data_IF_905035080069
#
_entry.id   IF_905035080069
#
_cell.length_a   1.000
_cell.length_b   1.000
_cell.length_c   1.000
_cell.angle_alpha   90.00
_cell.angle_beta   90.00
_cell.angle_gamma   90.00
#
_symmetry.space_group_name_H-M   'P 1'
#
loop_
_entity.id
_entity.type
_entity.pdbx_description
1 polymer ?
#
# COMPACT_ATOMS: atom_id res chain seq x y z
N UNK A 1 10.74 16.12 12.74
CA UNK A 1 9.53 14.91 12.56
C UNK A 1 10.21 13.77 11.59
N UNK A 2 10.37 12.68 12.00
CA UNK A 2 11.06 11.53 11.57
C UNK A 2 9.25 11.44 10.76
N UNK A 3 9.61 11.02 9.19
CA UNK A 3 8.70 10.34 8.69
C UNK A 3 8.82 8.98 8.76
N UNK A 4 8.09 8.18 9.28
CA UNK A 4 7.57 6.83 9.50
C UNK A 4 7.51 5.97 8.19
N UNK A 5 8.33 6.02 7.35
CA UNK A 5 8.43 5.18 5.99
C UNK A 5 8.24 3.71 5.96
N UNK A 6 7.65 3.48 5.40
CA UNK A 6 7.82 1.94 4.99
C UNK A 6 8.95 1.36 4.79
N UNK A 7 8.85 0.20 5.67
CA UNK A 7 10.47 -0.76 5.76
C UNK A 7 10.14 -2.15 5.49
N UNK A 8 11.64 -2.58 4.67
CA UNK A 8 12.01 -3.58 4.00
C UNK A 8 13.50 -4.25 3.65
N UNK A 9 13.00 -5.51 5.11
CA UNK A 9 14.65 -5.98 5.21
C UNK A 9 14.55 -7.34 4.71
N UNK A 10 15.66 -8.07 3.94
CA UNK A 10 15.80 -9.02 3.38
C UNK A 10 17.62 -9.75 3.92
N UNK A 11 17.57 -10.80 4.30
CA UNK A 11 18.76 -11.77 5.06
C UNK A 11 18.55 -12.97 4.90
N UNK A 12 20.01 -13.64 4.63
CA UNK A 12 19.65 -15.39 4.33
C UNK A 12 19.95 -15.88 6.16
N UNK A 13 18.74 -17.22 6.24
CA UNK A 13 18.50 -17.70 7.09
C UNK A 13 19.62 -18.79 7.34
N UNK A 14 20.74 -18.48 7.84
CA UNK A 14 21.90 -19.66 7.39
C UNK A 14 21.42 -20.72 8.56
N UNK A 15 20.96 -21.59 8.10
CA UNK A 15 20.36 -22.67 8.83
C UNK A 15 21.31 -23.86 8.41
N UNK A 16 21.34 -24.97 9.45
CA UNK A 16 21.71 -26.17 8.95
C UNK A 16 21.10 -26.88 7.84
N UNK A 17 22.06 -27.33 7.03
CA UNK A 17 21.38 -28.54 6.02
C UNK A 17 20.42 -29.81 7.04
N UNK A 18 19.09 -29.46 6.11
CA UNK A 18 17.71 -30.27 6.65
C UNK A 18 17.91 -32.31 5.51
N UNK A 19 18.65 -33.01 6.44
CA UNK A 19 18.20 -34.12 5.17
C UNK A 19 17.73 -34.68 4.62
N UNK A 20 15.84 -33.62 4.39
CA UNK A 20 14.94 -33.88 3.80
C UNK A 20 15.28 -32.57 2.80
N UNK A 21 15.97 -31.37 2.87
CA UNK A 21 16.25 -30.62 1.95
C UNK A 21 17.05 -31.83 0.77
N UNK A 22 17.71 -32.31 1.16
CA UNK A 22 18.94 -33.16 -0.24
C UNK A 22 17.86 -34.00 -1.13
N UNK A 23 16.94 -34.01 -0.83
CA UNK A 23 15.92 -34.76 -1.39
C UNK A 23 15.37 -34.10 -2.65
N UNK A 24 15.05 -33.23 -2.96
CA UNK A 24 14.43 -32.05 -3.68
C UNK A 24 15.69 -32.27 -5.21
N UNK A 25 13.96 -32.25 -6.00
CA UNK A 25 14.64 -32.88 -7.20
C UNK A 25 15.12 -31.27 -8.12
N UNK A 26 14.99 -30.22 -7.35
CA UNK A 26 14.86 -28.39 -8.07
C UNK A 26 15.60 -28.09 -7.15
N UNK A 27 16.11 -26.75 -7.16
CA UNK A 27 16.79 -25.79 -5.69
C UNK A 27 15.48 -24.32 -6.04
N UNK A 28 15.31 -24.37 -4.59
CA UNK A 28 13.97 -23.66 -4.44
C UNK A 28 14.75 -22.55 -3.53
N UNK A 29 14.16 -21.22 -3.28
CA UNK A 29 13.99 -20.30 -2.29
C UNK A 29 12.94 -21.13 -1.09
N UNK A 30 13.16 -20.78 0.10
CA UNK A 30 12.44 -20.81 1.41
C UNK A 30 12.03 -19.64 1.91
N UNK A 31 11.70 -18.47 1.60
CA UNK A 31 10.79 -17.34 1.61
C UNK A 31 10.46 -17.27 2.87
N UNK A 32 10.49 -16.32 4.02
CA UNK A 32 9.80 -16.98 5.09
C UNK A 32 9.69 -15.05 5.55
N UNK A 33 8.71 -14.59 5.16
CA UNK A 33 7.80 -13.33 5.11
C UNK A 33 7.11 -12.98 6.36
N UNK A 34 7.74 -12.16 7.89
CA UNK A 34 7.28 -11.53 8.60
C UNK A 34 6.68 -9.94 8.27
N UNK A 35 5.57 -9.75 8.31
CA UNK A 35 4.55 -8.54 8.00
C UNK A 35 4.38 -7.80 9.52
N UNK A 36 4.73 -6.54 9.54
CA UNK A 36 4.11 -6.09 10.62
C UNK A 36 3.22 -4.76 10.47
N UNK A 37 2.14 -4.46 10.80
CA UNK A 37 1.82 -3.13 10.21
C UNK A 37 1.86 -1.91 11.31
N UNK A 38 2.05 -1.26 11.16
CA UNK A 38 2.33 0.31 12.04
C UNK A 38 1.36 1.49 11.58
N UNK A 39 0.68 1.57 13.02
CA UNK A 39 -0.57 2.68 12.61
C UNK A 39 -0.22 3.53 13.59
N UNK A 40 -0.92 4.81 13.49
CA UNK A 40 -0.98 5.86 14.72
C UNK A 40 -1.74 5.54 15.57
N UNK A 41 -1.48 6.08 16.58
CA UNK A 41 -3.44 5.78 17.77
C UNK A 41 -4.25 6.39 17.43
N UNK A 42 -5.30 6.50 17.71
CA UNK A 42 -6.50 6.85 17.13
C UNK A 42 -7.03 8.12 17.87
N UNK A 43 -6.69 9.38 17.69
CA UNK A 43 -7.14 10.61 17.78
C UNK A 43 -7.97 10.40 19.37
N UNK A 44 -7.64 10.64 20.16
CA UNK A 44 -8.19 10.63 21.68
C UNK A 44 -8.26 12.32 21.52
N UNK A 45 -9.74 12.86 21.95
CA UNK A 45 -9.88 13.73 22.11
C UNK A 45 -9.25 14.59 23.28
N UNK A 46 -8.61 14.47 24.09
CA UNK A 46 -7.58 14.70 25.01
C UNK A 46 -6.40 15.29 24.81
N UNK A 47 -6.18 16.27 25.22
CA UNK A 47 -4.87 17.03 24.48
C UNK A 47 -3.56 16.50 25.58
N UNK A 48 -2.38 16.30 24.88
CA UNK A 48 -1.00 16.04 25.58
C UNK A 48 -1.02 14.55 26.01
N UNK A 49 0.12 13.66 25.37
CA UNK A 49 0.79 12.72 25.71
C UNK A 49 0.18 11.59 24.51
N UNK A 50 0.66 11.42 22.94
CA UNK A 50 2.09 10.70 22.96
C UNK A 50 2.32 10.34 21.36
N UNK A 51 3.85 11.45 20.73
CA UNK A 51 3.58 10.94 19.58
C UNK A 51 4.07 10.32 19.23
N UNK A 52 4.31 9.18 20.17
CA UNK A 52 5.73 8.13 20.06
C UNK A 52 5.01 7.05 20.54
N UNK A 53 3.68 6.59 20.68
CA UNK A 53 3.03 5.24 20.89
C UNK A 53 2.33 4.98 19.45
N UNK A 54 2.88 4.74 18.49
CA UNK A 54 2.96 3.59 17.60
C UNK A 54 2.22 1.99 18.02
N UNK A 55 0.81 1.88 17.19
CA UNK A 55 0.56 0.70 17.34
C UNK A 55 0.70 -0.49 16.60
N UNK A 56 1.44 -1.34 17.29
CA UNK A 56 1.93 -2.28 16.23
C UNK A 56 1.03 -3.36 16.22
N UNK A 57 0.29 -4.01 15.43
CA UNK A 57 -0.72 -5.09 15.02
C UNK A 57 0.16 -6.20 15.45
N UNK A 58 -0.50 -7.56 15.30
CA UNK A 58 0.10 -8.89 15.42
C UNK A 58 0.72 -8.99 14.09
N UNK A 59 1.47 -8.95 13.94
CA UNK A 59 2.12 -9.31 12.78
C UNK A 59 1.87 -11.01 11.95
N UNK A 60 2.20 -10.95 10.80
CA UNK A 60 1.93 -11.88 10.05
C UNK A 60 2.92 -12.41 9.22
N UNK A 61 3.17 -14.13 9.78
CA UNK A 61 4.67 -14.93 9.58
C UNK A 61 3.48 -16.05 8.31
N UNK A 62 4.49 -16.16 6.68
CA UNK A 62 4.30 -16.48 5.96
C UNK A 62 5.63 -17.53 5.38
N UNK A 63 5.81 -18.42 4.81
CA UNK A 63 6.49 -19.04 4.38
C UNK A 63 6.50 -19.41 2.78
N UNK A 64 6.95 -18.85 1.76
CA UNK A 64 6.62 -19.42 0.31
C UNK A 64 8.06 -20.16 -0.55
N UNK A 65 7.50 -20.68 -0.82
CA UNK A 65 8.73 -21.58 -1.39
C UNK A 65 8.41 -21.77 -3.04
N UNK A 66 9.96 -21.07 -3.50
CA UNK A 66 10.12 -20.22 -5.12
C UNK A 66 10.96 -20.90 -5.54
N UNK A 67 11.10 -21.73 -6.54
CA UNK A 67 12.12 -22.46 -7.59
C UNK A 67 12.73 -21.05 -8.18
N UNK A 68 14.46 -21.68 -7.83
CA UNK A 68 15.54 -20.87 -8.48
C UNK A 68 15.02 -19.82 -9.51
N UNK A 69 14.62 -21.07 -10.11
CA UNK A 69 14.85 -20.54 -11.82
C UNK A 69 13.65 -19.44 -11.98
N UNK A 70 12.39 -19.91 -11.24
CA UNK A 70 11.26 -18.37 -11.61
C UNK A 70 12.23 -17.24 -10.57
N UNK A 71 12.69 -17.35 -9.75
CA UNK A 71 12.98 -16.69 -8.62
C UNK A 71 14.53 -15.42 -9.31
N UNK A 72 15.60 -16.00 -10.29
CA UNK A 72 16.78 -15.61 -10.71
C UNK A 72 16.97 -15.54 -11.51
N UNK A 73 16.26 -16.32 -13.15
CA UNK A 73 16.94 -16.27 -13.94
C UNK A 73 16.03 -15.22 -15.24
N UNK A 74 17.50 -15.23 -15.97
CA UNK A 74 17.57 -14.13 -16.20
C UNK A 74 17.17 -13.40 -17.57
N UNK A 75 15.84 -14.52 -17.95
CA UNK A 75 15.22 -14.13 -19.58
C UNK A 75 14.11 -13.85 -19.23
N UNK A 76 13.71 -13.43 -17.83
CA UNK A 76 12.57 -12.62 -17.80
C UNK A 76 11.96 -12.11 -16.18
N UNK A 77 13.11 -10.70 -16.19
CA UNK A 77 12.72 -10.05 -14.91
C UNK A 77 11.57 -9.83 -14.62
N UNK A 78 10.64 -9.49 -15.63
CA UNK A 78 8.65 -9.09 -15.09
C UNK A 78 8.95 -10.62 -14.39
N UNK A 79 9.19 -11.25 -14.30
CA UNK A 79 8.53 -13.29 -13.64
C UNK A 79 9.04 -12.69 -12.53
N UNK A 80 10.19 -12.34 -12.33
CA UNK A 80 11.01 -12.39 -11.10
C UNK A 80 10.22 -11.58 -10.08
N UNK A 81 9.93 -10.34 -10.48
CA UNK A 81 9.16 -9.13 -10.30
C UNK A 81 7.53 -9.71 -9.72
N UNK A 82 6.48 -10.02 -10.89
CA UNK A 82 6.01 -10.55 -10.64
C UNK A 82 5.72 -11.88 -9.79
N UNK A 83 6.27 -12.67 -9.35
CA UNK A 83 6.38 -13.51 -8.33
C UNK A 83 6.52 -12.64 -6.85
N UNK A 84 7.44 -12.04 -6.86
CA UNK A 84 7.78 -11.27 -5.46
C UNK A 84 6.61 -10.60 -4.92
N UNK A 85 5.96 -9.80 -5.76
CA UNK A 85 4.63 -9.16 -5.82
C UNK A 85 3.53 -9.91 -5.08
N UNK A 86 3.32 -11.28 -5.97
CA UNK A 86 2.58 -12.06 -5.82
C UNK A 86 2.42 -12.54 -4.03
N UNK A 87 3.47 -12.66 -3.72
CA UNK A 87 3.82 -12.79 -2.65
C UNK A 87 3.83 -11.97 -1.10
N UNK A 88 3.91 -10.86 -1.89
CA UNK A 88 3.53 -9.59 -0.62
C UNK A 88 1.85 -9.52 -0.96
N UNK A 89 1.62 -8.84 -2.07
CA UNK A 89 0.20 -8.98 -2.05
C UNK A 89 -0.75 -10.15 -1.00
N UNK A 90 -0.46 -11.11 -0.96
CA UNK A 90 -0.93 -12.10 -0.64
C UNK A 90 -1.20 -11.81 0.87
N UNK A 91 -0.21 -11.04 1.77
CA UNK A 91 0.01 -10.76 2.96
C UNK A 91 -0.27 -9.17 2.85
N UNK A 92 -1.23 -8.97 1.83
CA UNK A 92 -1.81 -7.22 2.33
C UNK A 92 -0.49 -6.00 2.33
N UNK A 93 0.57 -6.63 1.92
CA UNK A 93 1.87 -5.24 1.83
C UNK A 93 1.16 -4.71 0.42
N UNK A 94 1.45 -3.22 0.50
CA UNK A 94 1.37 -2.56 -0.40
C UNK A 94 2.55 -3.15 -1.68
N UNK A 95 2.33 -2.52 -3.03
CA UNK A 95 2.88 -2.96 -4.10
C UNK A 95 3.75 -1.91 -4.15
N UNK A 96 5.01 -1.77 -3.14
CA UNK A 96 6.23 -0.74 -3.25
C UNK A 96 7.34 -1.47 -3.93
N UNK A 97 7.87 -0.56 -5.36
CA UNK A 97 8.92 -1.05 -5.91
C UNK A 97 10.33 -1.40 -5.20
N UNK A 98 10.46 -1.25 -4.04
CA UNK A 98 11.99 -1.06 -3.60
C UNK A 98 11.77 -2.68 -3.01
N UNK A 99 10.64 -2.89 -1.90
CA UNK A 99 10.44 -4.22 -1.27
C UNK A 99 11.10 -5.31 -2.60
N UNK A 100 10.69 -5.22 -3.75
CA UNK A 100 10.68 -6.08 -4.69
C UNK A 100 12.07 -6.43 -5.15
N UNK A 101 12.59 -4.98 -5.17
CA UNK A 101 14.06 -5.03 -5.50
C UNK A 101 15.07 -5.45 -4.47
N UNK A 102 14.80 -5.35 -3.10
CA UNK A 102 15.05 -5.83 -1.84
C UNK A 102 15.46 -7.48 -1.84
N UNK A 103 14.34 -7.78 -2.18
CA UNK A 103 14.23 -8.92 -2.13
C UNK A 103 14.81 -9.72 -2.74
N UNK A 104 14.72 -9.42 -4.59
CA UNK A 104 15.27 -9.64 -5.58
C UNK A 104 16.57 -9.85 -4.97
N UNK A 105 17.44 -8.86 -5.42
CA UNK A 105 18.96 -8.43 -4.94
C UNK A 105 19.29 -9.16 -3.87
N UNK A 106 18.47 -9.69 -2.82
CA UNK A 106 18.93 -10.55 -1.28
C UNK A 106 19.35 -12.58 -2.19
N UNK A 107 18.08 -12.48 -3.05
CA UNK A 107 18.21 -13.84 -2.96
C UNK A 107 19.60 -13.96 -4.46
N UNK A 108 19.59 -12.92 -4.76
CA UNK A 108 20.88 -12.86 -6.03
C UNK A 108 22.19 -13.31 -5.29
N UNK A 109 22.06 -12.59 -4.24
CA UNK A 109 23.47 -12.27 -3.22
C UNK A 109 23.65 -14.32 -3.00
N UNK A 110 22.56 -14.22 -2.70
CA UNK A 110 22.46 -15.74 -1.87
C UNK A 110 23.29 -17.06 -2.67
N UNK A 111 22.30 -16.57 -4.13
CA UNK A 111 22.57 -17.70 -5.16
C UNK A 111 23.87 -17.86 -5.83
N UNK A 112 24.65 -16.10 -5.61
CA UNK A 112 26.09 -16.38 -6.10
C UNK A 112 27.30 -16.67 -4.97
N UNK A 113 26.49 -16.77 -3.82
CA UNK A 113 27.12 -17.22 -2.77
C UNK A 113 27.92 -18.62 -2.53
N UNK A 114 29.23 -19.05 -1.96
CA UNK A 114 29.98 -20.54 -2.46
C UNK A 114 29.01 -21.05 -1.33
N UNK A 115 28.51 -20.78 -0.12
CA UNK A 115 27.74 -21.63 0.92
C UNK A 115 27.15 -22.03 0.69
N UNK A 116 26.57 -21.58 -0.21
CA UNK A 116 25.38 -21.90 -0.98
C UNK A 116 24.91 -23.03 -2.26
N UNK A 117 26.79 -23.27 -3.00
CA UNK A 117 26.07 -24.10 -4.37
C UNK A 117 25.80 -25.03 -4.42
N UNK A 118 26.06 -25.99 -3.03
CA UNK A 118 25.21 -27.39 -3.15
C UNK A 118 24.36 -27.68 -2.25
N UNK A 119 23.27 -26.25 -1.73
CA UNK A 119 22.05 -26.92 -0.96
C UNK A 119 21.19 -26.56 -1.92
N UNK A 120 20.09 -27.30 -1.66
CA UNK A 120 18.47 -27.62 -2.26
C UNK A 120 17.69 -26.39 -2.20
N UNK A 121 18.01 -25.96 -0.97
CA UNK A 121 17.00 -24.80 0.06
C UNK A 121 17.77 -23.75 0.33
N UNK A 122 17.62 -22.58 -0.41
CA UNK A 122 17.68 -21.66 0.32
C UNK A 122 16.83 -20.59 1.14
N UNK A 123 17.59 -20.92 2.61
CA UNK A 123 16.16 -19.84 3.26
C UNK A 123 16.72 -18.48 3.45
N UNK A 124 15.33 -17.48 2.87
CA UNK A 124 15.99 -16.15 2.89
C UNK A 124 14.96 -15.70 4.25
N UNK A 125 15.25 -14.78 5.13
CA UNK A 125 14.18 -14.33 5.78
C UNK A 125 13.88 -12.98 4.85
N UNK A 126 12.91 -12.23 5.39
CA UNK A 126 11.97 -10.84 4.95
C UNK A 126 11.03 -10.15 6.14
N UNK A 127 11.39 -9.15 6.59
CA UNK A 127 10.83 -8.41 7.44
C UNK A 127 10.23 -7.19 6.66
N UNK A 128 9.18 -6.52 6.66
CA UNK A 128 8.57 -5.72 6.12
C UNK A 128 7.44 -4.92 7.31
N UNK A 129 7.92 -3.85 7.70
CA UNK A 129 6.98 -2.99 8.32
C UNK A 129 6.16 -1.83 7.32
N UNK A 130 4.72 -1.77 6.98
CA UNK A 130 3.24 -1.35 6.25
C UNK A 130 3.65 0.13 7.74
N UNK A 131 3.69 1.32 7.02
CA UNK A 131 2.93 2.20 7.98
C UNK A 131 1.89 2.46 7.01
N UNK A 132 0.84 2.03 8.08
CA UNK A 132 -0.88 2.48 7.66
C UNK A 132 -1.00 3.96 7.44
N UNK A 133 -1.26 4.26 6.81
CA UNK A 133 -2.13 5.73 6.46
C UNK A 133 -3.49 5.30 7.15
N UNK A 134 -4.43 6.37 8.03
CA UNK A 134 -5.62 6.09 8.67
C UNK A 134 -6.47 5.70 7.83
N UNK A 135 -6.76 4.80 7.12
CA UNK A 135 -8.09 3.88 6.42
C UNK A 135 -7.63 2.65 5.57
N UNK A 136 -8.19 2.28 6.77
CA UNK A 136 -8.93 0.51 6.39
C UNK A 136 -8.79 -0.32 7.83
N UNK A 137 -9.11 0.73 8.83
CA UNK A 137 -9.99 -0.50 10.16
C UNK A 137 -11.24 -1.30 9.48
N UNK A 138 -10.96 -2.99 9.40
CA UNK A 138 -11.94 -3.41 8.94
C UNK A 138 -12.57 -3.39 10.78
N UNK A 139 -13.72 -2.51 10.61
CA UNK A 139 -14.70 -2.70 11.59
C UNK A 139 -15.49 -3.72 11.01
N UNK A 140 -15.82 -4.74 12.07
CA UNK A 140 -16.97 -5.88 11.69
C UNK A 140 -18.20 -5.11 11.61
N UNK A 141 -18.95 -6.11 10.57
CA UNK A 141 -19.56 -5.61 9.41
C UNK A 141 -20.79 -4.75 10.53
N UNK A 142 -20.96 -3.40 10.37
CA UNK A 142 -21.64 -2.70 11.20
C UNK A 142 -22.89 -1.98 9.78
N UNK A 143 -24.01 -2.70 10.14
CA UNK A 143 -25.46 -2.48 9.20
C UNK A 143 -25.09 -1.05 8.59
N UNK A 144 -24.84 -0.43 7.75
CA UNK A 144 -25.27 0.62 6.94
C UNK A 144 -24.28 1.02 5.24
N UNK A 145 -23.94 -0.74 4.85
CA UNK A 145 -23.59 -0.02 3.76
C UNK A 145 -24.76 -0.37 2.47
N UNK A 146 -25.66 0.97 2.65
CA UNK A 146 -27.04 0.91 1.49
C UNK A 146 -26.73 2.34 0.64
N UNK A 147 -25.87 3.26 0.70
CA UNK A 147 -25.80 4.42 0.06
C UNK A 147 -25.03 5.06 -0.58
N UNK A 148 -23.92 4.28 -1.30
CA UNK A 148 -22.96 4.64 -2.54
C UNK A 148 -23.48 5.20 -4.15
N UNK A 149 -24.41 5.93 -4.17
CA UNK A 149 -24.76 6.19 -5.01
C UNK A 149 -24.17 7.59 -5.89
N UNK A 150 -24.82 7.52 -7.08
CA UNK A 150 -24.74 9.07 -7.43
C UNK A 150 -24.72 10.40 -6.83
N UNK A 151 -24.21 11.31 -6.54
CA UNK A 151 -25.33 12.60 -6.44
C UNK A 151 -26.64 12.81 -7.68
N UNK A 152 -27.56 13.61 -7.27
CA UNK A 152 -28.42 13.69 -7.61
C UNK A 152 -28.14 14.87 -8.90
N UNK A 153 -28.46 14.38 -10.36
CA UNK A 153 -28.31 15.58 -10.87
C UNK A 153 -28.49 16.72 -10.87
N UNK A 154 -29.75 16.73 -10.25
CA UNK A 154 -30.53 18.61 -9.69
C UNK A 154 -29.00 19.22 -8.43
N UNK A 155 -28.78 17.74 -7.62
CA UNK A 155 -27.72 18.79 -6.74
C UNK A 155 -26.46 18.70 -7.24
N UNK A 156 -26.51 18.36 -8.53
CA UNK A 156 -24.57 18.14 -8.93
C UNK A 156 -24.90 19.72 -9.43
N UNK A 157 -25.36 19.67 -10.45
CA UNK A 157 -26.17 21.31 -11.25
C UNK A 157 -26.41 22.77 -10.25
N UNK A 158 -27.10 22.40 -8.70
CA UNK A 158 -27.25 23.26 -7.78
C UNK A 158 -26.22 24.39 -7.08
N UNK A 159 -24.99 23.37 -7.27
CA UNK A 159 -23.31 23.60 -7.11
C UNK A 159 -23.24 25.35 -7.41
N UNK A 160 -23.11 25.79 -6.12
CA UNK A 160 -22.30 27.52 -6.03
C UNK A 160 -21.49 27.77 -7.14
N UNK A 161 -21.95 28.40 -8.17
CA UNK A 161 -20.24 28.71 -9.13
C UNK A 161 -20.08 30.33 -8.59
N UNK A 162 -18.28 29.80 -8.47
CA UNK A 162 -17.12 30.35 -8.33
C UNK A 162 -16.22 30.84 -8.44
N UNK A 163 -15.60 32.16 -9.13
CA UNK A 163 -14.84 32.31 -9.34
C UNK A 163 -13.59 32.53 -8.45
N UNK A 164 -12.22 32.17 -8.61
CA UNK A 164 -11.03 31.59 -7.98
C UNK A 164 -10.02 31.90 -8.79
N UNK A 165 -8.90 32.59 -8.28
CA UNK A 165 -7.96 33.38 -9.11
C UNK A 165 -6.26 32.42 -8.04
N UNK A 166 -6.36 32.03 -7.15
CA UNK A 166 -5.77 32.01 -5.87
C UNK A 166 -5.73 30.76 -5.30
N UNK A 167 -6.36 29.73 -5.87
CA UNK A 167 -6.22 28.22 -4.98
C UNK A 167 -5.80 26.77 -6.02
N UNK A 168 -5.92 26.18 -5.47
CA UNK A 168 -5.39 24.50 -5.98
C UNK A 168 -6.55 24.04 -6.10
N UNK A 169 -6.99 22.97 -7.61
CA UNK A 169 -7.96 21.96 -7.40
C UNK A 169 -7.44 21.03 -6.61
N UNK A 170 -8.58 20.17 -5.72
CA UNK A 170 -7.68 19.23 -4.81
C UNK A 170 -8.43 17.69 -5.45
N UNK A 171 -8.81 17.92 -7.01
CA UNK A 171 -8.75 16.83 -7.67
C UNK A 171 -7.29 16.80 -8.94
N UNK A 172 -7.60 17.60 -9.57
CA UNK A 172 -6.69 17.43 -9.96
C UNK A 172 -5.00 18.08 -10.26
N UNK A 173 -5.36 18.97 -9.07
CA UNK A 173 -4.15 19.44 -8.37
C UNK A 173 -3.15 20.48 -9.47
N UNK A 174 -4.05 21.19 -10.58
CA UNK A 174 -3.60 22.25 -10.61
C UNK A 174 -4.39 23.53 -10.45
N UNK A 175 -3.47 24.55 -10.42
CA UNK A 175 -3.84 25.72 -10.14
C UNK A 175 -5.57 26.36 -11.01
N UNK A 176 -6.04 27.37 -10.16
CA UNK A 176 -7.12 27.98 -11.10
C UNK A 176 -6.15 29.18 -11.56
N UNK A 177 -6.31 28.94 -13.14
CA UNK A 177 -5.55 29.96 -14.26
C UNK A 177 -6.53 30.92 -14.54
N UNK A 178 -6.43 32.19 -13.82
CA UNK A 178 -7.05 33.46 -14.42
C UNK A 178 -9.03 33.48 -14.15
N UNK A 179 -9.18 33.23 -13.06
CA UNK A 179 -10.38 33.85 -12.72
C UNK A 179 -11.79 32.30 -13.38
N UNK A 180 -10.86 31.03 -13.34
CA UNK A 180 -11.88 30.11 -13.98
C UNK A 180 -13.45 29.93 -13.11
N UNK A 181 -14.30 29.54 -13.66
CA UNK A 181 -15.62 29.29 -13.15
C UNK A 181 -15.35 27.57 -12.53
N UNK A 182 -15.65 27.83 -11.12
CA UNK A 182 -15.28 26.94 -10.58
C UNK A 182 -16.86 26.60 -9.59
N UNK A 183 -16.62 25.16 -9.05
CA UNK A 183 -18.06 25.01 -8.19
C UNK A 183 -17.08 24.67 -6.95
N UNK A 184 -18.31 25.19 -5.80
CA UNK A 184 -18.04 25.38 -4.44
C UNK A 184 -19.16 24.70 -3.78
N UNK A 185 -18.60 23.33 -2.81
CA UNK A 185 -19.78 22.55 -2.44
C UNK A 185 -20.14 23.22 -1.26
N UNK A 186 -21.24 22.52 -0.67
CA UNK A 186 -22.27 23.41 0.86
C UNK A 186 -20.90 23.46 2.33
N UNK A 187 -20.14 22.42 2.05
CA UNK A 187 -19.36 22.32 2.97
C UNK A 187 -17.86 23.60 2.72
N UNK A 188 -17.95 24.30 1.65
CA UNK A 188 -17.16 25.36 1.38
C UNK A 188 -15.78 25.47 0.88
N UNK A 189 -15.68 23.66 0.23
CA UNK A 189 -14.08 23.22 -0.99
C UNK A 189 -14.98 23.78 -1.91
N UNK A 190 -13.95 24.12 -3.44
CA UNK A 190 -14.15 24.45 -4.29
C UNK A 190 -13.00 23.74 -5.06
N UNK A 191 -13.56 23.19 -6.10
CA UNK A 191 -12.95 22.66 -7.49
C UNK A 191 -13.70 23.36 -8.56
N UNK A 192 -12.40 22.85 -9.58
CA UNK A 192 -12.66 22.28 -11.01
C UNK A 192 -14.48 22.22 -11.71
N UNK A 193 -14.86 22.75 -12.21
CA UNK A 193 -16.64 22.54 -11.95
C UNK A 193 -16.53 21.27 -12.78
N UNK A 194 -15.63 21.22 -13.94
CA UNK A 194 -15.58 19.90 -14.76
C UNK A 194 -15.03 18.55 -13.68
N UNK A 195 -14.40 18.75 -12.31
CA UNK A 195 -13.61 17.90 -11.76
C UNK A 195 -14.36 17.14 -10.96
N UNK A 196 -15.22 18.20 -10.40
CA UNK A 196 -16.44 17.73 -9.08
C UNK A 196 -17.36 17.58 -10.15
N UNK A 197 -17.61 17.42 -10.82
CA UNK A 197 -18.92 16.99 -11.82
C UNK A 197 -19.07 15.85 -11.95
N UNK A 198 -17.77 15.59 -12.29
CA UNK A 198 -17.22 13.80 -12.66
C UNK A 198 -16.95 13.29 -11.37
N UNK A 199 -16.52 13.57 -10.41
CA UNK A 199 -16.73 12.98 -9.39
C UNK A 199 -17.67 12.72 -8.42
N UNK A 200 -18.77 13.73 -8.45
CA UNK A 200 -20.49 13.59 -8.21
C UNK A 200 -20.97 12.69 -9.26
N UNK A 201 -20.69 12.65 -9.95
CA UNK A 201 -21.18 11.11 -10.82
C UNK A 201 -20.58 9.64 -10.31
N UNK A 202 -19.82 9.91 -9.42
CA UNK A 202 -19.18 8.60 -8.98
C UNK A 202 -19.51 8.16 -7.51
N UNK A 203 -19.53 9.42 -6.86
CA UNK A 203 -19.28 9.73 -5.13
C UNK A 203 -20.07 10.51 -4.85
N UNK A 204 -21.03 10.30 -3.98
CA UNK A 204 -22.22 11.85 -3.51
C UNK A 204 -21.22 12.34 -2.38
N UNK A 205 -19.92 12.53 -2.22
CA UNK A 205 -19.41 13.22 -1.42
C UNK A 205 -17.84 14.05 -1.71
N UNK A 206 -17.92 14.83 -1.01
CA UNK A 206 -16.99 16.20 -1.06
C UNK A 206 -15.48 15.65 -1.02
N UNK A 207 -13.98 15.33 -1.97
CA UNK A 207 -12.92 15.31 -2.01
C UNK A 207 -12.45 15.00 -0.51
N UNK A 208 -12.39 16.39 -0.27
CA UNK A 208 -11.41 16.51 0.85
C UNK A 208 -11.80 16.57 2.04
N UNK A 209 -13.28 16.38 2.18
CA UNK A 209 -13.49 16.27 3.65
C UNK A 209 -15.38 15.62 3.84
N UNK A 210 -14.90 14.47 2.71
CA UNK A 210 -16.34 13.52 2.46
C UNK A 210 -17.96 14.00 2.96
N UNK A 211 -17.62 15.31 2.96
CA UNK A 211 -19.17 15.86 3.13
C UNK A 211 -20.34 15.50 2.22
N UNK A 212 -21.12 14.88 2.40
CA UNK A 212 -22.30 14.13 1.45
C UNK A 212 -23.48 15.52 0.88
N UNK A 213 -23.31 15.16 -0.94
CA UNK A 213 -24.15 15.89 -1.26
C UNK A 213 -24.97 15.00 -1.36
N UNK A 214 -26.33 15.05 -0.66
CA UNK A 214 -27.45 14.69 -1.11
C UNK A 214 -28.59 15.03 -2.23
#
# INVERSE_FOLDING_TARGET
MSIVDDYCEAWDACSPINPDDESRTCVVFSISIHVSFIYPPPESEDEEHDFLNLVETEGEDRVFEVERDVLINGDDEDKSRSTVQEMLSSMDVPERPFMVDIILNCARSMANKESYKDRKVLRMNVSVSVVGNEQEQDHEPSETAELEGPASEESIQALEIVRVVEQQCGICLEEFSGGVEARRMPCSHVFHGHCIVNWLHIRNFCPLCRFQLN
#
